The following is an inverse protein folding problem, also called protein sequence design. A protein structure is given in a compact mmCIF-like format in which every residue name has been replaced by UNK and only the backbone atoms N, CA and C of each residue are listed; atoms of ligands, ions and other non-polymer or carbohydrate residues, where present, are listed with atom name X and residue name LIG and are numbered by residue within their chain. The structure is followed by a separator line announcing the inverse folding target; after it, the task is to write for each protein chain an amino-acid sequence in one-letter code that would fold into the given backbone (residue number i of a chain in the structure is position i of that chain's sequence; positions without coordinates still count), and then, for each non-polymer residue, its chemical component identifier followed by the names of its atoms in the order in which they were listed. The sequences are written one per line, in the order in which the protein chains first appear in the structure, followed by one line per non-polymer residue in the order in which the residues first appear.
data_IF_527209996512
#
_entry.id   IF_527209996512
#
_cell.length_a   1.000
_cell.length_b   1.000
_cell.length_c   1.000
_cell.angle_alpha   90.00
_cell.angle_beta   90.00
_cell.angle_gamma   90.00
#
_symmetry.space_group_name_H-M   'P 1'
#
loop_
_entity.id
_entity.type
_entity.pdbx_description
1 polymer ?
#
# COMPACT_ATOMS: atom_id res chain seq x y z
N UNK A 1 -12.62 19.76 -11.90
CA UNK A 1 -11.99 18.57 -11.32
C UNK A 1 -11.97 17.44 -11.80
N UNK A 2 -11.49 16.57 -12.05
CA UNK A 2 -11.64 15.68 -13.35
C UNK A 2 -11.33 14.30 -11.69
N UNK A 3 -12.56 13.52 -11.85
CA UNK A 3 -12.96 12.41 -10.66
C UNK A 3 -11.71 11.42 -10.18
N UNK A 4 -10.66 11.29 -11.41
CA UNK A 4 -9.38 10.87 -11.42
C UNK A 4 -8.36 11.35 -10.65
N UNK A 5 -8.46 12.65 -10.36
CA UNK A 5 -7.41 13.37 -9.74
C UNK A 5 -7.62 13.92 -8.37
N UNK A 6 -8.96 13.45 -7.82
CA UNK A 6 -9.40 13.65 -6.57
C UNK A 6 -9.29 11.88 -6.01
N UNK A 7 -9.13 11.36 -6.49
CA UNK A 7 -8.87 9.69 -6.44
C UNK A 7 -7.50 9.59 -6.10
N UNK A 8 -6.52 9.90 -7.29
CA UNK A 8 -4.81 10.37 -7.04
C UNK A 8 -4.84 11.02 -5.43
N UNK A 9 -5.49 12.04 -5.43
CA UNK A 9 -5.71 13.08 -4.24
C UNK A 9 -5.31 11.98 -2.97
N UNK A 10 -6.07 11.03 -2.55
CA UNK A 10 -6.47 10.17 -1.69
C UNK A 10 -5.63 9.29 -1.85
N UNK A 11 -5.05 8.56 -3.47
CA UNK A 11 -4.06 7.22 -2.96
C UNK A 11 -3.17 7.83 -2.42
N UNK A 12 -2.44 9.45 -2.97
CA UNK A 12 -1.28 9.94 -2.41
C UNK A 12 -1.17 10.32 -0.67
N UNK A 13 -2.60 10.57 -0.35
CA UNK A 13 -2.74 10.80 1.53
C UNK A 13 -2.43 9.98 2.19
N UNK A 14 -3.11 8.29 1.69
CA UNK A 14 -2.55 7.50 2.45
C UNK A 14 -1.27 7.35 2.42
N UNK A 15 -0.94 6.72 1.21
CA UNK A 15 0.72 6.76 1.29
C UNK A 15 1.51 7.72 2.39
N UNK A 16 1.25 9.12 2.21
CA UNK A 16 2.00 10.14 3.20
C UNK A 16 1.35 9.67 4.70
N UNK A 17 0.01 9.55 4.67
CA UNK A 17 -0.45 8.71 6.17
C UNK A 17 0.15 7.23 7.25
N UNK A 18 0.84 6.56 5.91
CA UNK A 18 1.07 5.55 6.53
C UNK A 18 2.71 5.79 6.88
N UNK A 19 3.23 6.33 5.26
CA UNK A 19 4.98 6.39 6.17
C UNK A 19 4.40 7.16 7.61
N UNK A 20 4.08 8.50 7.46
CA UNK A 20 4.06 9.44 8.99
C UNK A 20 3.17 8.70 9.63
N UNK A 21 2.40 7.92 9.83
CA UNK A 21 1.71 6.88 10.89
C UNK A 21 2.54 5.93 11.43
N UNK A 22 3.53 5.44 10.79
CA UNK A 22 4.97 4.20 11.02
C UNK A 22 5.78 4.80 11.60
N UNK A 23 6.21 6.31 10.74
CA UNK A 23 7.33 6.91 11.42
C UNK A 23 7.40 7.60 12.85
N UNK A 24 6.17 8.16 13.24
CA UNK A 24 5.92 8.79 14.28
C UNK A 24 5.74 7.22 15.53
N UNK A 25 4.96 6.51 15.01
CA UNK A 25 5.14 5.39 15.90
C UNK A 25 6.24 4.62 16.73
N UNK A 26 7.15 4.85 15.67
CA UNK A 26 8.96 4.21 15.71
C UNK A 26 9.14 5.12 16.23
N UNK A 27 9.48 6.44 16.28
CA UNK A 27 9.66 7.68 17.23
C UNK A 27 9.35 7.69 18.62
N UNK A 28 8.07 7.56 18.79
CA UNK A 28 7.70 7.41 20.22
C UNK A 28 7.82 5.70 20.79
N UNK A 29 8.47 5.44 20.01
CA UNK A 29 8.59 3.70 20.52
C UNK A 29 7.23 3.28 20.93
N UNK A 30 6.46 3.14 20.30
CA UNK A 30 5.06 2.56 20.41
C UNK A 30 4.99 1.23 19.60
N UNK A 31 5.64 1.50 18.08
CA UNK A 31 5.94 0.29 16.92
C UNK A 31 7.37 0.31 16.80
N UNK A 32 7.69 -0.85 17.20
CA UNK A 32 9.04 -1.79 16.92
C UNK A 32 8.92 -2.16 15.22
N UNK A 33 9.95 -2.03 14.26
CA UNK A 33 9.77 -2.25 12.99
C UNK A 33 10.29 -3.66 12.56
N UNK A 34 8.49 -4.74 12.70
CA UNK A 34 8.68 -6.03 12.62
C UNK A 34 8.39 -6.23 11.21
N UNK A 35 8.20 -7.36 10.70
CA UNK A 35 7.80 -8.22 9.52
C UNK A 35 6.42 -7.88 8.82
N UNK A 36 5.64 -7.63 10.07
CA UNK A 36 3.98 -7.35 10.44
C UNK A 36 4.51 -5.12 9.81
N UNK A 37 5.40 -4.71 10.42
CA UNK A 37 5.40 -3.09 10.02
C UNK A 37 5.81 -2.98 8.88
N UNK A 38 6.32 -3.52 8.11
CA UNK A 38 6.98 -3.57 6.96
C UNK A 38 6.04 -3.83 5.83
N UNK A 39 5.50 -4.95 6.05
CA UNK A 39 4.02 -5.70 5.33
C UNK A 39 2.68 -4.77 5.15
N UNK A 40 2.57 -4.30 6.65
CA UNK A 40 1.99 -2.61 5.98
C UNK A 40 2.17 -2.19 5.43
N UNK A 41 3.25 -1.54 5.57
CA UNK A 41 4.50 -0.12 4.75
C UNK A 41 4.20 -0.71 3.32
N UNK A 42 4.29 -1.80 3.17
CA UNK A 42 4.32 -1.98 2.03
C UNK A 42 2.72 -2.32 1.10
N UNK A 43 2.15 -2.35 1.73
CA UNK A 43 0.56 -2.71 1.23
C UNK A 43 0.26 -1.02 1.11
N UNK A 44 0.53 0.06 1.86
CA UNK A 44 0.42 1.28 2.20
C UNK A 44 0.94 1.92 1.31
N UNK A 45 1.98 1.44 0.40
CA UNK A 45 2.20 1.95 -0.66
C UNK A 45 1.92 1.43 -2.22
N UNK A 46 2.07 0.13 -2.24
CA UNK A 46 1.62 -0.80 -3.57
C UNK A 46 0.58 -0.31 -3.57
N UNK A 47 -0.26 -0.68 -3.24
CA UNK A 47 -2.18 -0.62 -3.73
C UNK A 47 -2.08 0.62 -3.68
N UNK A 48 -2.32 2.23 -3.62
CA UNK A 48 -1.97 3.66 -3.89
C UNK A 48 -1.59 3.47 -5.30
N UNK A 49 -0.20 3.06 -5.77
CA UNK A 49 0.32 3.27 -6.89
C UNK A 49 -0.07 2.37 -7.50
N UNK A 50 -0.55 1.05 -7.55
CA UNK A 50 -0.86 0.46 -8.64
C UNK A 50 -2.45 0.96 -8.63
N UNK A 51 -3.43 1.76 -7.99
CA UNK A 51 -4.61 2.14 -8.41
C UNK A 51 -4.11 3.36 -9.33
N UNK A 52 -3.35 4.30 -8.92
CA UNK A 52 -2.75 5.40 -9.58
C UNK A 52 -2.36 4.95 -11.44
N UNK A 53 -1.31 4.25 -10.98
CA UNK A 53 -0.69 3.85 -12.33
C UNK A 53 -1.68 3.01 -13.43
N UNK A 54 -2.69 2.35 -12.80
CA UNK A 54 -3.95 1.45 -13.05
C UNK A 54 -4.89 2.76 -13.93
N UNK A 55 -5.01 3.84 -13.29
CA UNK A 55 -5.90 5.32 -13.92
C UNK A 55 -5.10 5.84 -14.75
N UNK A 56 -4.31 6.25 -14.68
CA UNK A 56 -3.25 6.83 -15.79
C UNK A 56 -3.25 6.04 -16.88
N UNK A 57 -3.51 4.47 -16.85
CA UNK A 57 -3.25 3.78 -18.25
C UNK A 57 -1.96 3.57 -18.19
N UNK A 58 -0.85 3.52 -17.44
CA UNK A 58 0.26 3.41 -17.70
C UNK A 58 0.47 1.80 -17.27
N UNK A 59 -0.35 1.42 -17.37
CA UNK A 59 -0.34 -0.30 -16.95
C UNK A 59 -1.17 -0.93 -17.28
N UNK A 60 -0.99 -2.46 -18.05
CA UNK A 60 -2.43 -2.88 -18.76
C UNK A 60 -3.26 -3.27 -17.73
N UNK A 61 -4.60 -3.73 -17.64
CA UNK A 61 -5.42 -4.38 -17.14
C UNK A 61 -4.68 -5.85 -16.12
N UNK A 62 -3.92 -6.57 -17.46
CA UNK A 62 -3.96 -7.84 -17.07
C UNK A 62 -2.15 -7.33 -16.06
N UNK A 63 -1.63 -6.44 -16.10
CA UNK A 63 -0.61 -6.13 -15.10
C UNK A 63 -1.34 -5.35 -13.81
N UNK A 64 -1.86 -4.92 -13.74
CA UNK A 64 -3.20 -4.44 -12.70
C UNK A 64 -3.39 -5.45 -11.93
N UNK A 65 -4.20 -7.06 -12.60
CA UNK A 65 -4.93 -7.74 -11.61
C UNK A 65 -3.60 -8.54 -11.59
N UNK A 66 -2.49 -8.91 -11.44
CA UNK A 66 -1.45 -9.53 -11.52
C UNK A 66 -0.78 -9.01 -10.33
N UNK A 67 -0.24 -7.49 -10.30
CA UNK A 67 -0.39 -6.73 -9.05
C UNK A 67 -0.86 -7.35 -7.49
N UNK A 68 -2.42 -6.46 -8.12
CA UNK A 68 -3.38 -6.89 -6.55
C UNK A 68 -3.51 -8.50 -6.63
N UNK A 69 -3.18 -9.01 -7.32
CA UNK A 69 -3.16 -10.77 -6.78
C UNK A 69 -1.86 -11.20 -6.03
N UNK A 70 -1.32 -10.43 -6.50
CA UNK A 70 0.31 -10.72 -5.83
C UNK A 70 0.41 -9.93 -3.97
N UNK A 71 -0.41 -9.07 -4.01
CA UNK A 71 -0.50 -7.82 -3.28
C UNK A 71 -1.23 -8.97 -1.66
N UNK A 72 -2.70 -9.04 -2.68
CA UNK A 72 -3.41 -10.16 -1.63
C UNK A 72 -2.90 -11.47 -1.21
N UNK A 73 -2.03 -12.05 -2.06
CA UNK A 73 -1.33 -13.53 -1.64
C UNK A 73 -0.04 -12.63 -0.92
N UNK A 74 0.70 -12.36 -0.90
CA UNK A 74 1.25 -11.65 0.17
C UNK A 74 1.08 -11.33 1.46
N UNK A 75 -0.20 -10.80 1.45
CA UNK A 75 -1.39 -10.01 2.31
C UNK A 75 -1.98 -11.66 3.33
N UNK A 76 -2.05 -12.27 2.58
CA UNK A 76 -2.86 -13.86 2.38
C UNK A 76 -1.51 -15.01 2.93
N UNK A 77 -0.53 -14.76 2.73
CA UNK A 77 0.68 -15.84 3.04
C UNK A 77 1.46 -15.29 4.55
N UNK A 78 1.70 -13.72 5.06
CA UNK A 78 1.70 -13.30 6.29
C UNK A 78 0.96 -13.60 7.26
N UNK A 79 0.00 -14.08 6.63
CA UNK A 79 -1.71 -14.47 7.94
C UNK A 79 -1.33 -15.92 8.45
N UNK A 80 -0.26 -16.95 8.00
CA UNK A 80 -0.61 -18.64 7.96
C UNK A 80 1.09 -18.93 8.72
N UNK A 81 2.20 -18.10 9.08
CA UNK A 81 3.34 -18.12 9.56
C UNK A 81 2.78 -17.25 11.05
N UNK A 82 1.90 -17.97 12.37
CA UNK A 82 2.25 -17.72 13.53
C UNK A 82 2.58 -18.90 14.14
N UNK A 83 3.61 -19.44 13.88
CA UNK A 83 4.18 -20.64 14.89
C UNK A 83 5.81 -20.44 14.89
#
# INVERSE_FOLDING_TARGET
MSWRFVVEIIAVLIMLGGIGGISYGVFKGTIALSARTLQFLAIAFIVPAVLILSLERSIGSESTAALYGTIVGYVLAGGVKSE
#
